data_IF_091163274022
#
_entry.id   IF_091163274022
#
_cell.length_a   1.000
_cell.length_b   1.000
_cell.length_c   1.000
_cell.angle_alpha   90.00
_cell.angle_beta   90.00
_cell.angle_gamma   90.00
#
_symmetry.space_group_name_H-M   'P 1'
#
loop_
_entity.id
_entity.type
_entity.pdbx_description
1 polymer ?
#
# COMPACT_ATOMS: atom_id res chain seq x y z
N UNK A 1 4.12 -15.99 -5.95
CA UNK A 1 3.12 -15.17 -5.05
C UNK A 1 3.56 -13.88 -4.67
N UNK A 2 2.48 -12.83 -4.37
CA UNK A 2 2.51 -11.51 -4.62
C UNK A 2 3.55 -11.23 -3.79
N UNK A 3 4.17 -9.86 -3.88
CA UNK A 3 5.69 -9.58 -3.06
C UNK A 3 5.54 -8.02 -3.31
N UNK A 4 5.87 -7.22 -2.17
CA UNK A 4 6.14 -6.38 -2.17
C UNK A 4 7.58 -5.42 -2.19
N UNK A 5 7.82 -5.04 -2.72
CA UNK A 5 9.09 -4.85 -2.70
C UNK A 5 9.47 -2.76 -2.01
N UNK A 6 9.79 -2.30 -1.12
CA UNK A 6 9.98 -1.24 -0.90
C UNK A 6 11.23 -0.78 -0.93
N UNK A 7 11.78 0.69 -1.01
CA UNK A 7 13.26 1.11 -1.24
C UNK A 7 12.59 2.85 -1.31
N UNK A 8 13.34 3.53 -0.67
CA UNK A 8 13.26 5.04 -0.86
C UNK A 8 12.70 5.93 -1.49
N UNK A 9 12.34 5.79 -2.74
CA UNK A 9 11.70 6.26 -3.93
C UNK A 9 10.46 5.82 -3.61
N UNK A 10 10.12 4.53 -3.42
CA UNK A 10 8.70 3.75 -3.78
C UNK A 10 8.65 2.64 -3.57
N UNK A 11 7.42 1.96 -3.61
CA UNK A 11 6.76 0.81 -3.71
C UNK A 11 6.21 0.09 -5.26
N UNK A 12 6.96 -1.50 -5.41
CA UNK A 12 6.67 -2.41 -5.74
C UNK A 12 5.81 -3.40 -5.52
N UNK A 13 4.41 -3.32 -6.07
CA UNK A 13 3.75 -4.55 -5.77
C UNK A 13 3.71 -5.78 -6.90
N UNK A 14 4.68 -6.75 -7.09
CA UNK A 14 4.74 -7.34 -7.93
C UNK A 14 3.31 -8.63 -8.19
N UNK A 15 2.54 -8.85 -8.91
CA UNK A 15 1.14 -9.48 -8.83
C UNK A 15 1.32 -9.77 -9.71
N UNK A 16 0.85 -11.43 -10.68
CA UNK A 16 0.79 -11.78 -12.35
C UNK A 16 -0.15 -11.21 -12.84
N UNK A 17 -1.30 -10.67 -12.58
CA UNK A 17 -2.38 -9.71 -12.59
C UNK A 17 -2.69 -8.28 -12.61
N UNK A 18 -2.39 -7.93 -11.73
CA UNK A 18 -2.52 -6.33 -10.69
C UNK A 18 -1.23 -5.79 -10.44
N UNK A 19 -0.05 -6.03 -10.80
CA UNK A 19 1.42 -5.63 -10.42
C UNK A 19 1.18 -3.99 -10.86
N UNK A 20 1.74 -3.49 -9.86
CA UNK A 20 1.94 -1.90 -10.19
C UNK A 20 3.14 -1.00 -9.39
N UNK A 21 3.73 0.09 -9.69
CA UNK A 21 4.71 0.86 -8.76
C UNK A 21 4.04 1.76 -8.63
N UNK A 22 4.13 2.79 -7.45
CA UNK A 22 3.97 3.86 -6.73
C UNK A 22 5.10 4.35 -6.45
N UNK A 23 5.43 6.05 -6.61
CA UNK A 23 6.11 6.68 -5.45
C UNK A 23 5.75 7.20 -4.40
N UNK A 24 6.51 7.42 -3.53
CA UNK A 24 5.81 7.76 -2.42
C UNK A 24 5.22 9.45 -2.23
N UNK A 25 5.84 10.26 -3.30
CA UNK A 25 5.21 11.60 -3.59
C UNK A 25 4.24 11.55 -4.12
N UNK A 26 4.02 10.71 -4.83
CA UNK A 26 2.59 10.82 -5.35
C UNK A 26 1.28 10.31 -5.09
N UNK A 27 1.80 9.40 -3.83
CA UNK A 27 0.69 9.45 -2.55
C UNK A 27 0.09 10.61 -2.14
N UNK A 28 -1.16 10.59 -1.75
CA UNK A 28 -1.93 11.59 -1.45
C UNK A 28 -2.87 11.25 0.13
N UNK A 29 -3.61 9.97 -0.44
CA UNK A 29 -4.18 9.75 0.56
C UNK A 29 -3.96 7.87 1.10
N UNK A 30 -4.68 7.12 1.69
CA UNK A 30 -4.11 6.12 1.83
C UNK A 30 -5.36 5.31 2.77
N UNK A 31 -6.25 4.52 2.68
CA UNK A 31 -7.62 3.62 3.40
C UNK A 31 -7.70 2.84 3.26
N UNK A 32 -8.73 2.09 3.85
CA UNK A 32 -9.10 0.72 3.83
C UNK A 32 -10.33 0.86 3.69
N UNK A 33 -10.49 -0.19 2.71
CA UNK A 33 -11.86 -0.47 2.02
C UNK A 33 -12.10 -1.83 2.02
N UNK A 34 -13.62 -2.36 1.98
CA UNK A 34 -14.38 -3.87 2.46
C UNK A 34 -14.67 -4.00 0.78
N UNK A 35 -13.98 -4.21 -0.12
CA UNK A 35 -14.25 -4.75 -1.40
C UNK A 35 -14.91 -6.22 -1.23
N UNK A 36 -16.19 -6.70 -1.73
CA UNK A 36 -16.82 -8.02 -1.71
C UNK A 36 -16.21 -8.81 -0.22
N UNK A 37 -16.36 -8.15 0.70
CA UNK A 37 -16.12 -8.49 2.43
C UNK A 37 -14.72 -8.74 2.03
N UNK A 38 -13.91 -8.26 1.34
CA UNK A 38 -12.27 -8.54 1.20
C UNK A 38 -11.77 -7.34 1.86
N UNK A 39 -11.07 -6.88 3.06
CA UNK A 39 -10.48 -5.74 3.50
C UNK A 39 -9.74 -5.35 2.26
N UNK A 40 -9.56 -4.25 1.66
CA UNK A 40 -8.50 -3.82 0.44
C UNK A 40 -7.75 -2.89 1.09
N UNK A 41 -6.81 -2.04 0.72
CA UNK A 41 -6.08 -1.10 0.96
C UNK A 41 -6.13 -0.52 -0.48
N UNK A 42 -6.75 1.17 -0.08
CA UNK A 42 -6.97 2.03 -1.19
C UNK A 42 -5.69 3.31 -1.40
N UNK A 43 -4.87 2.77 -2.58
CA UNK A 43 -4.12 3.98 -2.15
C UNK A 43 -3.82 5.24 -3.35
N UNK A 44 -4.63 6.29 -3.18
CA UNK A 44 -4.75 7.77 -3.84
C UNK A 44 -3.72 8.29 -4.06
N UNK A 45 -3.28 8.21 -5.59
CA UNK A 45 -2.02 9.16 -5.89
C UNK A 45 -3.11 10.29 -7.12
N UNK A 46 -2.62 11.59 -7.44
CA UNK A 46 -2.78 12.50 -8.28
C UNK A 46 -3.26 12.30 -9.20
N UNK A 47 -3.25 10.95 -9.89
CA UNK A 47 -4.25 10.23 -11.04
C UNK A 47 -4.73 9.34 -11.41
N UNK A 48 -4.50 8.52 -10.45
CA UNK A 48 -5.01 7.08 -10.52
C UNK A 48 -5.19 6.55 -8.50
N UNK A 49 -6.05 5.53 -8.17
CA UNK A 49 -6.32 4.35 -7.67
C UNK A 49 -5.98 3.60 -7.32
N UNK A 50 -4.86 2.82 -6.63
CA UNK A 50 -4.54 1.68 -7.22
C UNK A 50 -5.28 0.96 -5.16
N UNK A 51 -5.29 -0.70 -6.10
CA UNK A 51 -6.19 -1.56 -4.82
C UNK A 51 -5.51 -2.26 -4.42
N UNK A 52 -5.15 -2.64 -3.68
CA UNK A 52 -4.78 -4.36 -3.25
C UNK A 52 -5.29 -5.06 -1.81
N UNK A 53 -5.88 -6.10 -2.24
CA UNK A 53 -6.60 -7.16 -1.16
C UNK A 53 -5.56 -7.54 0.44
N UNK A 54 -5.75 -7.17 0.98
CA UNK A 54 -4.90 -6.90 2.54
C UNK A 54 -4.43 -8.49 3.10
N UNK A 55 -5.01 -9.50 1.88
CA UNK A 55 -4.74 -10.78 2.20
C UNK A 55 -3.03 -11.15 1.91
N UNK A 56 -2.66 -10.25 1.00
CA UNK A 56 -1.30 -10.50 0.22
C UNK A 56 -0.38 -9.97 1.43
N UNK A 57 -0.75 -9.02 1.96
CA UNK A 57 0.29 -8.81 3.80
C UNK A 57 0.36 -9.83 4.81
N UNK A 58 -1.11 -10.98 4.32
CA UNK A 58 -0.69 -11.53 5.84
C UNK A 58 0.57 -12.52 5.90
N UNK A 59 1.65 -12.19 6.35
CA UNK A 59 2.35 -12.63 7.07
C UNK A 59 2.29 -12.83 8.90
N UNK A 60 1.21 -13.73 9.12
CA UNK A 60 1.13 -14.42 10.80
C UNK A 60 0.46 -13.74 11.82
N UNK A 61 0.36 -12.74 11.76
CA UNK A 61 0.47 -12.03 13.46
C UNK A 61 -0.51 -10.71 13.04
N UNK A 62 -1.60 -10.56 12.88
CA UNK A 62 -2.92 -9.31 13.37
C UNK A 62 -2.02 -7.99 12.59
N UNK A 63 -1.40 -7.87 11.58
CA UNK A 63 -0.72 -6.95 11.70
C UNK A 63 -1.48 -5.54 11.11
N UNK A 64 -1.58 -4.43 12.26
CA UNK A 64 -2.19 -3.35 11.04
C UNK A 64 -1.75 -2.81 9.99
N UNK A 65 -1.97 -3.00 8.81
CA UNK A 65 -1.23 -3.06 7.70
C UNK A 65 -1.60 -1.52 7.30
N UNK A 66 -2.11 -0.48 7.79
CA UNK A 66 -2.36 0.76 7.72
C UNK A 66 -1.03 1.34 8.78
N UNK A 67 -0.66 0.41 9.86
CA UNK A 67 0.31 1.19 10.33
C UNK A 67 1.45 0.64 9.73
N UNK A 68 1.60 -0.11 9.24
CA UNK A 68 2.59 -0.71 8.50
C UNK A 68 3.06 0.11 7.15
N UNK A 69 2.09 0.21 6.60
CA UNK A 69 2.29 0.81 5.22
C UNK A 69 2.62 2.38 5.61
N UNK A 70 1.78 2.86 7.09
CA UNK A 70 2.51 4.12 7.17
C UNK A 70 3.73 4.49 7.57
N UNK A 71 4.03 3.37 8.39
CA UNK A 71 5.61 3.17 8.90
C UNK A 71 6.66 3.20 7.70
N UNK A 72 6.66 2.37 6.83
CA UNK A 72 7.16 2.58 5.21
C UNK A 72 7.71 3.82 4.54
N UNK A 73 5.92 4.08 4.70
CA UNK A 73 5.89 5.83 3.33
C UNK A 73 6.24 6.78 4.43
N UNK A 74 6.27 6.85 5.64
CA UNK A 74 7.13 7.57 6.76
C UNK A 74 8.31 7.87 6.47
N UNK A 75 8.98 6.39 7.12
CA UNK A 75 9.99 6.16 7.01
C UNK A 75 11.28 6.08 5.63
N UNK A 76 10.63 5.92 4.33
CA UNK A 76 11.08 6.43 3.11
C UNK A 76 11.03 7.48 2.47
N UNK A 77 10.00 8.09 2.85
CA UNK A 77 9.55 9.18 1.63
C UNK A 77 9.51 10.68 2.98
N UNK A 78 9.55 10.27 4.19
CA UNK A 78 9.70 11.65 5.04
C UNK A 78 8.41 12.21 4.95
N UNK A 79 7.48 11.79 4.51
CA UNK A 79 6.33 12.26 4.52
C UNK A 79 5.15 11.59 5.37
N UNK A 80 4.92 12.13 6.52
CA UNK A 80 3.68 11.33 7.29
C UNK A 80 2.07 11.44 6.21
N UNK A 81 1.80 10.09 5.89
CA UNK A 81 0.81 10.29 5.13
C UNK A 81 -0.44 10.73 5.90
N UNK A 82 -1.51 12.09 5.94
CA UNK A 82 -2.21 12.71 5.88
C UNK A 82 -3.40 11.65 5.90
N UNK A 83 -3.78 11.08 7.41
CA UNK A 83 -4.70 10.53 7.96
C UNK A 83 -5.94 11.34 7.79
#
# INVERSE_FOLDING_TARGET
MPMFIFDEIGMVFNHPKQGFEIKWQDIQMVDVSFMFNIPTLVIHTKTKKYKIDMKYFENDENVNIQKVFNEYAIKYSGKRLIL
#
